data_IF_119462295380
#
_entry.id   IF_119462295380
#
_cell.length_a   1.000
_cell.length_b   1.000
_cell.length_c   1.000
_cell.angle_alpha   90.00
_cell.angle_beta   90.00
_cell.angle_gamma   90.00
#
_symmetry.space_group_name_H-M   'P 1'
#
loop_
_entity.id
_entity.type
_entity.pdbx_description
1 polymer ?
#
# COMPACT_ATOMS: atom_id res chain seq x y z
N UNK A 1 9.05 21.78 11.34
CA UNK A 1 9.99 20.06 11.20
C UNK A 1 10.31 19.47 10.41
N UNK A 2 11.51 19.29 9.72
CA UNK A 2 11.39 18.57 8.57
C UNK A 2 11.94 16.99 9.04
N UNK A 3 11.24 16.57 8.60
CA UNK A 3 11.42 14.93 8.91
C UNK A 3 12.35 14.20 7.82
N UNK A 4 12.90 13.48 7.26
CA UNK A 4 12.98 12.61 6.43
C UNK A 4 11.95 11.50 6.00
N UNK A 5 11.47 11.84 5.39
CA UNK A 5 10.49 10.51 4.69
C UNK A 5 11.39 8.99 4.18
N UNK A 6 10.81 7.65 4.75
CA UNK A 6 11.82 6.54 4.14
C UNK A 6 10.91 5.81 4.15
N UNK A 7 10.58 4.66 3.12
CA UNK A 7 10.26 3.96 3.45
C UNK A 7 10.05 2.52 4.23
N UNK A 8 8.98 2.04 4.79
CA UNK A 8 9.00 0.84 5.99
C UNK A 8 9.79 -0.57 5.15
N UNK A 9 9.39 -0.88 4.29
CA UNK A 9 9.61 -1.70 3.11
C UNK A 9 11.23 -1.67 1.96
N UNK A 10 11.24 -2.22 1.48
CA UNK A 10 12.31 -2.22 0.18
C UNK A 10 11.52 -2.12 -1.15
N UNK A 11 11.95 -0.62 -1.59
CA UNK A 11 11.35 0.46 -2.78
C UNK A 11 11.71 -0.49 -4.23
N UNK A 12 12.60 -1.09 -3.97
CA UNK A 12 13.43 -1.57 -5.07
C UNK A 12 13.01 -3.56 -5.83
N UNK A 13 12.69 -3.78 -4.43
CA UNK A 13 12.23 -5.45 -5.21
C UNK A 13 11.12 -5.44 -4.33
N UNK A 14 9.65 -6.34 -4.63
CA UNK A 14 8.53 -6.44 -4.73
C UNK A 14 8.44 -8.03 -4.46
N UNK A 15 9.11 -8.47 -3.64
CA UNK A 15 9.48 -10.16 -2.99
C UNK A 15 7.77 -10.22 -2.03
N UNK A 16 7.20 -11.52 -2.33
CA UNK A 16 6.22 -11.42 -1.47
C UNK A 16 5.94 -11.99 -0.15
N UNK A 17 6.90 -11.94 0.35
CA UNK A 17 7.35 -12.20 1.93
C UNK A 17 8.10 -10.67 2.38
N UNK A 18 8.29 -9.54 1.40
CA UNK A 18 8.74 -8.14 1.96
C UNK A 18 7.88 -8.08 2.35
N UNK A 19 7.91 -7.33 3.93
CA UNK A 19 6.86 -6.77 4.85
C UNK A 19 7.26 -5.04 4.60
N UNK A 20 6.46 -4.25 4.97
CA UNK A 20 6.56 -2.85 4.91
C UNK A 20 5.10 -2.64 4.05
N UNK A 21 4.32 -3.13 3.86
CA UNK A 21 3.27 -3.07 2.50
C UNK A 21 1.71 -2.60 3.33
N UNK A 22 0.84 -1.28 2.65
CA UNK A 22 -0.46 -1.87 3.37
C UNK A 22 -1.01 -1.85 1.76
N UNK A 23 -2.67 -1.69 2.09
CA UNK A 23 -3.39 -1.59 0.63
C UNK A 23 -3.47 -0.34 0.71
N UNK A 24 -3.63 -0.07 -0.70
CA UNK A 24 -3.96 1.35 -1.30
C UNK A 24 -4.95 1.52 -2.03
N UNK A 25 -5.82 2.28 -2.07
CA UNK A 25 -6.58 2.38 -3.12
C UNK A 25 -7.02 3.51 -4.27
N UNK A 26 -7.40 3.37 -5.20
CA UNK A 26 -7.66 4.92 -6.09
C UNK A 26 -9.27 4.82 -6.61
N UNK A 27 -10.44 5.65 -6.34
CA UNK A 27 -11.25 5.44 -7.43
C UNK A 27 -11.32 5.50 -8.84
N UNK A 28 -11.88 4.72 -9.86
CA UNK A 28 -11.86 4.60 -11.03
C UNK A 28 -12.07 5.63 -11.74
N UNK A 29 -13.53 6.01 -11.15
CA UNK A 29 -14.20 7.58 -11.64
C UNK A 29 -14.01 8.90 -11.51
N UNK A 30 -12.92 8.87 -10.05
CA UNK A 30 -12.79 10.18 -9.28
C UNK A 30 -11.46 10.41 -9.13
N UNK A 31 -11.46 11.49 -8.21
CA UNK A 31 -9.78 11.66 -8.39
C UNK A 31 -9.59 11.30 -6.51
N UNK A 32 -10.35 10.60 -5.94
CA UNK A 32 -10.44 9.89 -4.53
C UNK A 32 -9.42 8.80 -4.41
N UNK A 33 -8.67 8.71 -3.21
CA UNK A 33 -7.11 8.06 -3.32
C UNK A 33 -7.35 7.88 -1.90
N UNK A 34 -6.51 6.64 -0.94
CA UNK A 34 -6.51 6.50 0.36
C UNK A 34 -5.52 5.16 0.86
N UNK A 35 -5.53 4.48 1.67
CA UNK A 35 -5.55 3.55 2.25
C UNK A 35 -5.84 2.64 3.12
N UNK A 36 -5.56 1.70 4.09
CA UNK A 36 -5.88 0.98 4.65
C UNK A 36 -5.13 0.95 5.74
N UNK A 37 -4.97 1.24 7.29
CA UNK A 37 -3.67 0.95 7.61
C UNK A 37 -2.90 -0.47 8.41
N UNK A 38 -3.32 -1.36 8.05
CA UNK A 38 -3.31 -2.54 8.29
C UNK A 38 -1.87 -2.78 7.43
N UNK A 39 -0.83 -3.18 8.45
CA UNK A 39 0.21 -3.60 7.69
C UNK A 39 0.52 -5.01 7.04
N UNK A 40 1.07 -5.33 6.10
CA UNK A 40 0.86 -6.69 5.62
C UNK A 40 2.18 -6.95 4.85
N UNK A 41 2.60 -8.26 4.20
CA UNK A 41 3.70 -8.13 3.34
C UNK A 41 3.30 -8.20 1.90
N UNK A 42 3.96 -7.75 1.25
CA UNK A 42 3.42 -7.36 -0.40
C UNK A 42 2.44 -8.33 -0.95
N UNK A 43 2.99 -9.72 -0.72
CA UNK A 43 2.68 -11.26 -1.36
C UNK A 43 0.82 -10.73 -0.86
N UNK A 44 0.66 -10.88 0.79
CA UNK A 44 -0.67 -10.75 1.23
C UNK A 44 -1.36 -9.38 0.81
N UNK A 45 -0.83 -8.42 0.79
CA UNK A 45 -1.15 -7.43 -0.13
C UNK A 45 -1.94 -7.53 -1.54
N UNK A 46 -1.09 -8.23 -2.32
CA UNK A 46 -1.42 -8.97 -3.79
C UNK A 46 -2.50 -9.42 -3.94
N UNK A 47 -2.71 -10.61 -2.81
CA UNK A 47 -4.03 -11.38 -2.46
C UNK A 47 -5.40 -10.60 -2.09
N UNK A 48 -4.74 -9.84 -1.19
CA UNK A 48 -6.09 -8.78 -0.50
C UNK A 48 -6.68 -7.97 -1.20
N UNK A 49 -5.80 -7.42 -2.32
CA UNK A 49 -6.21 -6.33 -3.38
C UNK A 49 -6.90 -6.92 -4.17
N UNK A 50 -6.58 -8.47 -5.01
CA UNK A 50 -7.40 -8.96 -5.66
C UNK A 50 -8.84 -9.62 -5.32
N UNK A 51 -9.05 -9.68 -3.94
CA UNK A 51 -10.28 -9.95 -3.00
C UNK A 51 -10.75 -8.57 -3.63
N UNK A 52 -10.21 -7.85 -3.22
CA UNK A 52 -11.06 -6.24 -2.97
C UNK A 52 -11.91 -5.88 -3.97
N UNK A 53 -10.76 -5.73 -4.94
CA UNK A 53 -11.29 -5.77 -6.64
C UNK A 53 -12.10 -6.50 -7.25
N UNK A 54 -12.71 -7.82 -6.31
CA UNK A 54 -13.48 -8.47 -7.09
C UNK A 54 -15.04 -7.74 -6.11
N UNK A 55 -15.10 -7.37 -4.97
CA UNK A 55 -15.45 -6.79 -4.34
C UNK A 55 -16.34 -5.46 -4.25
N UNK A 56 -15.17 -4.51 -5.02
CA UNK A 56 -15.41 -3.14 -5.54
C UNK A 56 -15.09 -2.39 -6.57
N UNK A 57 -15.32 -2.77 -7.62
CA UNK A 57 -15.39 -2.44 -8.99
C UNK A 57 -14.73 -1.48 -9.57
N UNK A 58 -15.63 -0.11 -8.73
CA UNK A 58 -15.50 0.82 -8.66
C UNK A 58 -13.94 1.35 -8.39
N UNK A 59 -13.02 0.50 -8.01
CA UNK A 59 -11.86 1.16 -7.34
C UNK A 59 -11.06 0.36 -7.70
N UNK A 60 -9.61 0.86 -7.70
CA UNK A 60 -8.70 -0.28 -8.09
C UNK A 60 -7.78 -0.06 -7.08
N UNK A 61 -7.32 -1.17 -6.18
CA UNK A 61 -6.57 -1.48 -5.25
C UNK A 61 -5.09 -2.28 -5.86
N UNK A 62 -3.97 -1.38 -4.49
CA UNK A 62 -2.98 -2.42 -4.89
C UNK A 62 -2.37 -2.16 -3.48
N UNK A 63 -0.82 -2.96 -3.60
CA UNK A 63 -0.15 -3.10 -2.30
C UNK A 63 1.13 -1.77 -2.64
N UNK A 64 0.88 -0.90 -1.50
CA UNK A 64 1.25 0.22 -1.40
C UNK A 64 2.13 -0.08 -0.25
N UNK A 65 3.41 0.77 -0.42
CA UNK A 65 4.77 0.64 0.26
C UNK A 65 4.52 1.73 1.26
N UNK A 66 4.46 1.28 2.98
CA UNK A 66 4.18 2.46 3.87
C UNK A 66 5.55 3.08 4.44
N UNK A 67 5.28 4.20 3.88
CA UNK A 67 6.29 5.94 3.72
C UNK A 67 6.04 6.29 5.73
N UNK A 68 7.04 6.17 6.14
CA UNK A 68 7.42 7.04 8.14
C UNK A 68 8.06 7.88 7.33
N UNK A 69 8.03 8.84 8.83
CA UNK A 69 8.48 10.21 9.00
C UNK A 69 10.12 9.40 9.97
N UNK A 70 11.41 9.31 9.38
CA UNK A 70 12.30 9.37 10.38
C UNK A 70 12.56 10.50 11.37
N UNK A 71 12.52 10.42 12.25
CA UNK A 71 12.90 11.80 13.71
C UNK A 71 14.51 11.70 13.78
N UNK A 72 14.97 12.83 13.48
CA UNK A 72 16.24 13.15 14.15
C UNK A 72 16.74 12.43 14.57
#
# INVERSE_FOLDING_TARGET
MSGVLSFKGDPLWKRAADPGYRIGWRSKAGFEKGHFDEEMTYGEAEQKASELAAAEPSKTFFPELIIIEKGR
#
